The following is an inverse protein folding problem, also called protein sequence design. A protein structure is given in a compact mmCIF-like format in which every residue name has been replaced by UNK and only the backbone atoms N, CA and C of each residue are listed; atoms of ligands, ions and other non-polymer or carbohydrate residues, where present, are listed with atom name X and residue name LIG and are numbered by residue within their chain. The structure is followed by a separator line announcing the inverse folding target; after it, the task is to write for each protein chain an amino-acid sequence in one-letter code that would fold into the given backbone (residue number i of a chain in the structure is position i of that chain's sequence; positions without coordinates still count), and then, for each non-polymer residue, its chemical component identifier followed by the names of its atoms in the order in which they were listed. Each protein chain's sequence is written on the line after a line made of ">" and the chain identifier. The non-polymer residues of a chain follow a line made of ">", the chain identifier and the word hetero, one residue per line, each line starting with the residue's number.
data_IF_742525178139
#
_entry.id   IF_742525178139
#
_cell.length_a   1.000
_cell.length_b   1.000
_cell.length_c   1.000
_cell.angle_alpha   90.00
_cell.angle_beta   90.00
_cell.angle_gamma   90.00
#
_symmetry.space_group_name_H-M   'P 1'
#
loop_
_entity.id
_entity.type
_entity.pdbx_description
1 polymer ?
#
# COMPACT_ATOMS: atom_id res chain seq x y z
N UNK A 1 -1.92 0.35 7.37
CA UNK A 1 -0.98 1.16 6.86
C UNK A 1 -0.62 2.44 7.81
N UNK A 2 1.04 2.22 7.46
CA UNK A 2 1.92 3.30 8.73
C UNK A 2 1.95 4.16 7.39
N UNK A 3 2.60 5.43 8.27
CA UNK A 3 3.37 6.69 7.68
C UNK A 3 4.06 6.18 6.17
N UNK A 4 4.79 5.18 6.46
CA UNK A 4 5.33 4.46 5.03
C UNK A 4 4.62 4.03 3.92
N UNK A 5 3.71 3.62 3.68
CA UNK A 5 2.17 2.78 3.37
C UNK A 5 2.78 1.74 2.95
N UNK A 6 2.96 0.90 3.86
CA UNK A 6 3.41 -0.53 4.23
C UNK A 6 1.83 -1.10 4.50
N UNK A 7 1.11 -1.94 3.64
CA UNK A 7 0.18 -2.42 3.84
C UNK A 7 -0.07 -4.09 4.30
N UNK A 8 -0.48 -4.48 5.21
CA UNK A 8 -0.80 -5.86 5.56
C UNK A 8 -2.31 -5.89 5.53
N UNK A 9 -2.48 -7.35 5.52
CA UNK A 9 -4.06 -7.78 5.62
C UNK A 9 -4.58 -7.72 7.00
N UNK A 10 -5.55 -7.21 6.84
CA UNK A 10 -6.42 -7.28 8.38
C UNK A 10 -5.79 -8.06 9.58
N UNK A 11 -6.32 -9.48 8.77
CA UNK A 11 -5.60 -10.66 10.05
C UNK A 11 -4.01 -10.40 10.69
N UNK A 12 -3.50 -10.32 9.49
CA UNK A 12 -2.18 -10.32 9.95
C UNK A 12 -1.60 -8.69 10.86
N UNK A 13 -2.66 -7.85 10.87
CA UNK A 13 -2.25 -6.57 11.11
C UNK A 13 -2.89 -6.87 12.80
N UNK A 14 -3.83 -7.11 12.86
CA UNK A 14 -4.48 -8.09 14.32
C UNK A 14 -4.07 -9.11 15.01
N UNK A 15 -4.02 -9.72 14.39
CA UNK A 15 -3.44 -11.22 14.83
C UNK A 15 -1.59 -11.40 15.24
N UNK A 16 -1.34 -11.39 14.40
CA UNK A 16 0.30 -11.30 14.10
C UNK A 16 1.16 -10.48 14.65
N UNK A 17 1.35 -8.95 14.19
CA UNK A 17 1.51 -7.98 13.95
C UNK A 17 1.25 -6.93 15.08
N UNK A 18 0.26 -7.14 16.21
CA UNK A 18 -0.69 -6.19 17.14
C UNK A 18 -0.68 -4.67 16.59
N UNK A 19 -1.05 -4.10 15.58
CA UNK A 19 -1.11 -2.92 15.22
C UNK A 19 0.27 -2.07 14.68
N UNK A 20 1.51 -2.97 14.53
CA UNK A 20 2.79 -2.64 14.58
C UNK A 20 3.39 -2.60 13.22
N UNK A 21 4.05 -1.69 12.51
CA UNK A 21 4.49 -2.41 10.90
C UNK A 21 5.92 -2.78 11.39
N UNK A 22 6.50 -4.06 10.95
CA UNK A 22 7.55 -4.66 11.55
C UNK A 22 9.15 -3.78 10.26
N UNK A 23 8.66 -3.10 9.80
CA UNK A 23 9.58 -2.55 9.00
C UNK A 23 9.74 -1.07 9.47
N UNK A 24 9.20 -0.49 10.40
CA UNK A 24 9.22 1.03 11.07
C UNK A 24 9.05 1.18 12.48
N UNK A 25 8.47 0.12 12.65
CA UNK A 25 8.04 0.32 14.27
C UNK A 25 6.67 1.45 14.19
N UNK A 26 6.04 2.29 13.29
CA UNK A 26 5.09 2.65 13.82
C UNK A 26 3.61 2.22 13.44
N UNK A 27 2.26 2.38 13.75
CA UNK A 27 1.32 2.15 13.61
C UNK A 27 0.72 1.79 12.53
N UNK A 28 0.02 0.63 12.81
CA UNK A 28 -0.77 0.33 11.25
C UNK A 28 -2.21 0.49 11.55
N UNK A 29 -2.77 1.86 10.76
CA UNK A 29 -3.88 1.90 10.89
C UNK A 29 -4.68 1.54 9.63
N UNK A 30 -6.33 1.65 9.53
CA UNK A 30 -6.89 1.01 8.56
C UNK A 30 -7.01 2.37 7.39
N UNK A 31 -6.24 1.44 6.10
CA UNK A 31 -6.46 2.26 4.96
C UNK A 31 -7.47 3.33 4.92
N UNK A 32 -8.09 4.23 4.46
CA UNK A 32 -9.08 4.76 4.10
C UNK A 32 -9.60 4.33 2.41
N UNK A 33 -11.18 4.12 2.73
CA UNK A 33 -11.90 3.41 1.45
C UNK A 33 -11.92 4.36 0.57
N UNK A 34 -11.42 4.25 -0.69
CA UNK A 34 -12.41 5.60 -1.89
C UNK A 34 -13.88 5.36 -1.81
N UNK A 35 -14.13 6.29 -1.74
CA UNK A 35 -15.74 6.72 -1.62
C UNK A 35 -16.74 6.16 -2.65
N UNK A 36 -17.97 5.51 -3.25
CA UNK A 36 -18.51 5.14 -4.36
C UNK A 36 -17.91 6.37 -5.26
N UNK A 37 -18.42 7.68 -4.60
CA UNK A 37 -18.51 9.12 -6.06
C UNK A 37 -17.25 8.49 -6.55
N UNK A 38 -16.59 8.45 -5.83
CA UNK A 38 -15.10 8.75 -6.25
C UNK A 38 -14.54 7.77 -7.09
N UNK A 39 -15.20 6.45 -6.99
CA UNK A 39 -14.84 5.47 -7.98
C UNK A 39 -15.47 5.32 -9.28
N UNK A 40 -16.80 6.15 -8.44
CA UNK A 40 -17.17 5.83 -10.17
C UNK A 40 -16.87 7.13 -10.95
N UNK A 41 -16.32 8.36 -10.75
CA UNK A 41 -15.24 9.40 -11.51
C UNK A 41 -14.09 8.90 -11.65
N UNK A 42 -13.92 8.56 -10.73
CA UNK A 42 -12.17 7.72 -11.30
C UNK A 42 -11.81 6.01 -10.57
N UNK A 43 -12.55 5.39 -11.74
CA UNK A 43 -12.55 4.17 -11.81
C UNK A 43 -10.70 3.40 -11.81
N UNK A 44 -10.63 2.52 -11.10
CA UNK A 44 -9.18 1.34 -11.27
C UNK A 44 -9.26 1.31 -12.78
N UNK A 45 -7.57 1.49 -13.51
CA UNK A 45 -7.46 1.16 -14.66
C UNK A 45 -8.06 -0.71 -14.89
N UNK A 46 -8.35 -0.22 -16.27
CA UNK A 46 -8.51 -2.59 -16.57
C UNK A 46 -7.58 -2.57 -17.50
N UNK A 47 -6.09 -1.65 -17.85
CA UNK A 47 -5.11 -1.81 -18.77
C UNK A 47 -4.14 -1.63 -17.35
N UNK A 48 -3.30 -2.99 -18.09
CA UNK A 48 -1.85 -3.39 -17.17
C UNK A 48 -0.91 -2.41 -17.72
N UNK A 49 -0.29 -1.53 -17.59
CA UNK A 49 0.65 -0.31 -18.07
C UNK A 49 2.10 -1.05 -17.72
N UNK A 50 2.86 -1.67 -18.88
CA UNK A 50 4.31 -2.23 -18.12
C UNK A 50 5.19 -0.92 -18.67
N UNK A 51 6.00 -0.47 -17.55
CA UNK A 51 6.71 0.71 -18.20
C UNK A 51 8.09 -0.13 -18.62
N UNK A 52 8.43 0.09 -19.65
CA UNK A 52 9.67 -0.93 -20.56
C UNK A 52 10.91 -0.57 -19.64
N UNK A 53 11.12 0.81 -19.27
CA UNK A 53 11.80 1.64 -18.54
C UNK A 53 11.89 1.43 -17.34
N UNK A 54 11.47 0.43 -16.90
CA UNK A 54 11.27 1.10 -15.53
C UNK A 54 12.11 1.46 -14.49
N UNK A 55 11.84 1.66 -13.15
CA UNK A 55 12.73 1.84 -11.94
C UNK A 55 14.11 1.26 -12.38
N UNK A 56 15.26 2.30 -12.97
CA UNK A 56 16.24 0.95 -12.50
C UNK A 56 17.09 0.96 -11.55
N UNK A 57 17.63 -0.26 -11.29
CA UNK A 57 18.30 -0.43 -9.62
C UNK A 57 19.18 0.67 -9.54
N UNK A 58 19.16 1.46 -8.59
CA UNK A 58 19.96 1.72 -8.15
C UNK A 58 21.46 1.40 -8.18
N UNK A 59 22.49 2.16 -8.27
CA UNK A 59 24.00 1.56 -8.21
C UNK A 59 24.36 1.09 -6.58
N UNK A 60 25.09 0.21 -6.47
CA UNK A 60 25.51 -0.21 -5.31
C UNK A 60 26.76 0.50 -4.57
N UNK A 61 26.94 1.65 -3.73
CA UNK A 61 27.79 2.28 -3.98
C UNK A 61 29.11 1.30 -3.80
#
# INVERSE_FOLDING_TARGET
>A
MCSFECTFCRDCAESVLSGRCPNCGGELVRRPVRPLRQLAQYPPSNERIFVREGCQPRPAS
#
